data_IF_804098200743
#
_entry.id   IF_804098200743
#
_cell.length_a   1.000
_cell.length_b   1.000
_cell.length_c   1.000
_cell.angle_alpha   90.00
_cell.angle_beta   90.00
_cell.angle_gamma   90.00
#
_symmetry.space_group_name_H-M   'P 1'
#
loop_
_entity.id
_entity.type
_entity.pdbx_description
1 polymer ?
#
# COMPACT_ATOMS: atom_id res chain seq x y z
N UNK A 1 -5.38 -36.76 28.41
CA UNK A 1 -4.70 -36.27 27.27
C UNK A 1 -3.42 -36.23 27.42
N UNK A 2 -3.19 -37.43 27.32
CA UNK A 2 -1.28 -37.50 27.48
C UNK A 2 -0.95 -36.97 27.04
N UNK A 3 0.33 -36.84 27.89
CA UNK A 3 1.80 -35.45 27.43
C UNK A 3 2.47 -35.73 25.93
N UNK A 4 2.28 -37.16 25.38
CA UNK A 4 2.85 -37.41 23.80
C UNK A 4 1.56 -36.50 23.08
N UNK A 5 0.44 -36.11 23.49
CA UNK A 5 -0.69 -35.61 22.48
C UNK A 5 -0.86 -34.15 22.20
N UNK A 6 -0.32 -33.51 23.62
CA UNK A 6 0.39 -32.43 23.62
C UNK A 6 2.00 -31.51 22.96
N UNK A 7 2.62 -32.60 22.73
CA UNK A 7 3.84 -32.65 22.03
C UNK A 7 3.66 -32.91 20.33
N UNK A 8 2.48 -33.50 20.21
CA UNK A 8 2.12 -33.87 18.56
C UNK A 8 1.34 -32.49 18.10
N UNK A 9 0.44 -31.36 18.79
CA UNK A 9 -0.01 -30.58 18.83
C UNK A 9 1.05 -29.19 18.49
N UNK A 10 2.26 -29.57 19.09
CA UNK A 10 3.20 -28.60 19.11
C UNK A 10 4.45 -28.75 18.02
N UNK A 11 4.18 -29.83 16.75
CA UNK A 11 4.91 -28.72 15.63
C UNK A 11 4.05 -27.46 15.33
N UNK A 12 4.70 -26.52 16.09
CA UNK A 12 4.82 -25.39 15.32
C UNK A 12 5.36 -25.69 14.50
N UNK A 13 4.98 -25.60 12.51
CA UNK A 13 5.64 -25.97 11.38
C UNK A 13 6.74 -24.56 12.01
N UNK A 14 7.67 -24.87 11.48
CA UNK A 14 8.87 -23.65 12.02
C UNK A 14 8.49 -22.89 10.46
N UNK A 15 8.18 -21.68 10.85
CA UNK A 15 8.34 -20.57 9.51
C UNK A 15 9.61 -21.09 8.85
N UNK A 16 8.76 -21.32 7.54
CA UNK A 16 10.15 -20.66 6.10
C UNK A 16 10.67 -19.47 6.30
N UNK A 17 10.01 -18.52 6.85
CA UNK A 17 10.51 -16.85 6.21
C UNK A 17 9.66 -17.11 4.86
N UNK A 18 10.08 -16.04 4.01
CA UNK A 18 9.33 -15.60 2.95
C UNK A 18 10.04 -14.92 1.86
N UNK A 19 9.98 -14.58 1.02
CA UNK A 19 11.07 -14.03 -0.06
C UNK A 19 9.71 -13.47 -1.59
N UNK A 20 10.18 -12.05 -1.38
CA UNK A 20 9.27 -11.43 -2.46
C UNK A 20 10.40 -11.13 -3.53
N UNK A 21 9.61 -10.65 -5.15
CA UNK A 21 9.77 -10.11 -5.90
C UNK A 21 9.35 -9.07 -6.55
N UNK A 22 9.90 -7.91 -6.59
CA UNK A 22 8.66 -6.67 -6.42
C UNK A 22 8.98 -6.31 -8.28
N UNK A 23 8.44 -6.48 -8.93
CA UNK A 23 8.53 -6.34 -10.77
C UNK A 23 10.51 -6.49 -10.84
N UNK A 24 10.88 -7.45 -9.82
CA UNK A 24 11.90 -7.47 -10.67
C UNK A 24 13.32 -6.13 -9.75
N UNK A 25 12.29 -5.52 -9.36
CA UNK A 25 13.67 -4.29 -8.63
C UNK A 25 13.83 -4.30 -7.67
N UNK A 26 13.05 -4.55 -6.68
CA UNK A 26 13.76 -4.73 -4.91
C UNK A 26 13.07 -6.20 -5.24
N UNK A 27 14.48 -7.39 -4.24
CA UNK A 27 13.93 -8.56 -3.57
C UNK A 27 13.77 -7.92 -2.23
N UNK A 28 12.82 -8.60 -1.34
CA UNK A 28 12.94 -8.79 -0.13
C UNK A 28 12.94 -10.09 0.81
N UNK A 29 13.34 -10.03 1.92
CA UNK A 29 13.70 -11.38 2.68
C UNK A 29 13.17 -11.72 3.31
N UNK A 30 12.53 -12.18 4.14
CA UNK A 30 11.86 -12.52 5.66
C UNK A 30 12.75 -13.56 6.23
N UNK A 31 13.08 -13.52 7.21
CA UNK A 31 13.70 -15.11 7.73
C UNK A 31 12.89 -14.81 8.65
N UNK A 32 12.77 -16.62 9.15
CA UNK A 32 11.92 -17.54 9.74
C UNK A 32 11.60 -16.90 10.97
N UNK A 33 10.82 -16.54 11.55
CA UNK A 33 10.68 -16.11 12.96
C UNK A 33 10.37 -14.79 13.50
N UNK A 34 10.14 -14.00 12.34
CA UNK A 34 10.57 -12.58 12.50
C UNK A 34 9.07 -12.17 12.70
N UNK A 35 8.89 -11.09 13.64
CA UNK A 35 8.13 -10.64 14.32
C UNK A 35 7.11 -9.89 13.59
N UNK A 36 5.92 -10.13 13.06
CA UNK A 36 4.82 -9.77 11.68
C UNK A 36 5.18 -10.43 10.24
N UNK A 37 5.77 -11.61 10.11
CA UNK A 37 5.97 -12.27 8.83
C UNK A 37 4.90 -12.41 8.51
N UNK A 38 3.83 -12.90 9.26
CA UNK A 38 2.51 -13.23 8.57
C UNK A 38 1.58 -12.26 7.87
N UNK A 39 1.96 -10.67 8.40
CA UNK A 39 1.30 -9.67 7.99
C UNK A 39 2.11 -9.19 6.41
N UNK A 40 3.76 -9.23 6.38
CA UNK A 40 4.27 -9.03 5.73
C UNK A 40 4.17 -10.26 4.57
N UNK A 41 4.07 -11.54 4.47
CA UNK A 41 3.54 -12.32 3.52
C UNK A 41 2.34 -11.99 3.39
N UNK A 42 1.40 -11.24 3.73
CA UNK A 42 0.19 -11.74 3.16
C UNK A 42 -0.30 -9.91 2.82
N UNK A 43 0.75 -9.33 3.32
CA UNK A 43 0.67 -7.75 2.27
C UNK A 43 0.98 -7.84 1.03
N UNK A 44 2.34 -8.53 1.30
CA UNK A 44 3.28 -8.40 -0.06
C UNK A 44 2.84 -9.89 -1.40
N UNK A 45 2.09 -11.13 -0.78
CA UNK A 45 1.59 -11.98 -1.22
C UNK A 45 1.59 -11.99 -3.26
N UNK A 46 1.36 -10.83 -3.67
CA UNK A 46 1.38 -10.19 -4.75
C UNK A 46 2.87 -10.53 -5.83
N UNK A 47 3.93 -10.46 -4.78
CA UNK A 47 5.37 -10.68 -5.11
C UNK A 47 6.32 -11.93 -4.61
N UNK A 48 5.06 -12.94 -3.95
CA UNK A 48 5.46 -14.00 -3.17
C UNK A 48 6.60 -14.68 -4.68
N UNK A 49 7.80 -14.97 -4.62
CA UNK A 49 8.76 -15.48 -5.38
C UNK A 49 10.23 -15.00 -4.73
N UNK A 50 11.31 -15.90 -5.53
CA UNK A 50 12.60 -16.05 -5.57
C UNK A 50 13.03 -15.03 -6.21
N UNK A 51 13.61 -13.36 -5.32
CA UNK A 51 13.67 -12.46 -6.47
C UNK A 51 15.43 -12.95 -6.98
N UNK A 52 15.62 -12.51 -8.13
CA UNK A 52 17.05 -11.18 -8.85
C UNK A 52 17.53 -10.36 -8.73
N UNK A 53 16.40 -9.48 -8.56
CA UNK A 53 16.98 -8.24 -8.42
C UNK A 53 17.78 -7.80 -7.51
N UNK A 54 18.42 -6.59 -8.26
CA UNK A 54 19.92 -6.22 -7.80
C UNK A 54 19.80 -5.39 -6.41
N UNK A 55 19.18 -4.68 -5.89
CA UNK A 55 18.77 -4.57 -4.66
C UNK A 55 17.55 -5.26 -3.78
N UNK A 56 17.88 -5.28 -2.21
CA UNK A 56 17.86 -6.26 -1.47
C UNK A 56 17.02 -5.27 -0.29
N UNK A 57 15.66 -5.93 0.62
CA UNK A 57 15.59 -5.69 1.97
C UNK A 57 15.70 -6.90 2.44
N UNK A 58 16.49 -7.17 3.54
CA UNK A 58 16.62 -8.20 4.70
C UNK A 58 15.67 -8.08 6.08
N UNK A 59 14.35 -8.60 6.33
CA UNK A 59 14.00 -8.61 7.49
C UNK A 59 13.96 -9.05 8.28
N UNK A 60 14.32 -8.96 9.72
CA UNK A 60 14.34 -10.11 10.51
C UNK A 60 13.95 -9.70 11.93
N UNK A 61 13.51 -10.49 12.49
CA UNK A 61 13.80 -9.97 14.05
C UNK A 61 14.43 -10.15 15.35
N UNK A 62 15.90 -10.59 14.32
CA UNK A 62 17.02 -10.25 15.25
C UNK A 62 18.14 -9.23 14.95
N UNK A 63 18.36 -8.55 16.06
CA UNK A 63 18.60 -7.13 16.04
C UNK A 63 20.41 -7.39 16.11
N UNK A 64 21.22 -6.96 14.97
CA UNK A 64 22.80 -6.98 14.92
C UNK A 64 22.90 -5.96 16.14
N UNK A 65 24.36 -6.16 16.58
CA UNK A 65 24.68 -5.10 17.11
C UNK A 65 25.61 -4.02 16.57
N UNK A 66 25.31 -2.50 16.91
CA UNK A 66 25.80 -1.66 16.19
C UNK A 66 27.29 -1.16 17.36
N UNK A 67 27.94 -0.69 16.86
CA UNK A 67 29.14 -0.01 18.09
C UNK A 67 29.09 1.50 17.38
N UNK A 68 29.76 2.27 18.43
CA UNK A 68 30.35 3.38 18.11
C UNK A 68 28.90 4.50 17.94
N UNK A 69 28.10 4.19 18.22
CA UNK A 69 26.43 4.85 17.83
C UNK A 69 26.57 6.46 18.24
N UNK A 70 26.36 7.48 17.47
CA UNK A 70 25.41 8.91 17.86
C UNK A 70 24.32 8.76 18.72
N UNK A 71 23.83 9.18 19.78
CA UNK A 71 22.76 9.42 20.34
C UNK A 71 21.94 10.90 19.97
N UNK A 72 20.74 10.36 19.37
CA UNK A 72 20.09 11.91 19.25
C UNK A 72 18.81 11.62 20.41
N UNK A 73 19.00 11.94 21.71
CA UNK A 73 18.15 11.97 23.16
C UNK A 73 18.04 10.69 23.38
N UNK A 74 17.07 10.77 23.48
CA UNK A 74 16.19 8.61 23.61
C UNK A 74 15.32 8.47 22.42
N UNK A 75 15.41 9.20 21.41
CA UNK A 75 14.71 9.17 20.18
C UNK A 75 15.12 8.23 19.54
N UNK A 76 16.63 8.35 18.90
CA UNK A 76 17.25 7.75 17.54
C UNK A 76 18.73 7.46 18.59
N UNK A 77 19.35 6.29 17.68
CA UNK A 77 20.77 5.72 17.87
C UNK A 77 21.22 5.52 16.46
N UNK A 78 22.04 6.11 16.13
CA UNK A 78 22.96 6.13 14.84
C UNK A 78 24.02 6.30 14.23
N UNK A 79 24.56 5.87 13.31
CA UNK A 79 25.70 5.79 12.76
C UNK A 79 25.78 6.32 11.56
N UNK A 80 27.11 6.13 10.55
CA UNK A 80 26.79 6.93 8.87
C UNK A 80 25.69 5.56 8.49
N UNK A 81 25.86 4.44 8.60
CA UNK A 81 25.61 3.31 7.68
C UNK A 81 24.02 2.36 8.71
N UNK A 82 23.66 3.24 9.60
CA UNK A 82 22.20 2.67 10.67
C UNK A 82 21.65 3.65 11.82
N UNK A 83 20.79 3.20 11.54
CA UNK A 83 19.37 3.93 12.57
C UNK A 83 18.94 2.64 13.13
N UNK A 84 18.70 3.28 14.76
CA UNK A 84 17.82 2.59 15.19
C UNK A 84 16.61 3.73 15.98
N UNK A 85 15.58 3.49 15.76
CA UNK A 85 14.59 4.12 16.23
C UNK A 85 13.49 3.33 17.61
N UNK A 86 14.14 4.01 18.78
CA UNK A 86 13.73 3.61 19.89
C UNK A 86 11.95 3.47 20.53
N UNK A 87 11.50 4.55 19.86
CA UNK A 87 10.22 3.85 19.84
C UNK A 87 9.50 2.94 19.32
N UNK A 88 10.00 2.78 17.87
CA UNK A 88 9.70 1.90 17.15
C UNK A 88 10.37 0.49 17.35
N UNK A 89 11.50 0.40 18.11
CA UNK A 89 11.88 -0.32 18.29
C UNK A 89 12.36 -1.30 17.00
N UNK A 90 12.84 -0.81 15.89
CA UNK A 90 13.33 -1.15 14.83
C UNK A 90 14.67 -0.39 14.46
N UNK A 91 15.75 -1.43 13.84
CA UNK A 91 16.98 -1.42 13.47
C UNK A 91 17.02 -1.24 12.11
N UNK A 92 17.41 -0.21 11.52
CA UNK A 92 17.89 -0.47 9.81
C UNK A 92 19.45 -0.25 9.69
N UNK A 93 19.92 -1.05 8.82
CA UNK A 93 21.42 -0.90 8.61
C UNK A 93 21.41 -1.56 7.61
N UNK A 94 22.46 -0.19 6.60
CA UNK A 94 22.89 -0.62 5.63
C UNK A 94 23.67 -1.38 4.72
N UNK A 95 23.28 -1.65 3.61
CA UNK A 95 24.09 -3.07 3.02
C UNK A 95 24.11 -2.21 1.92
N UNK A 96 25.79 -3.10 1.16
CA UNK A 96 26.41 -2.62 -0.47
C UNK A 96 24.98 -2.57 -1.60
N UNK A 97 24.05 -3.80 -1.12
CA UNK A 97 22.84 -4.53 -1.61
C UNK A 97 21.44 -3.79 -1.68
N UNK A 98 21.41 -2.48 -0.44
CA UNK A 98 20.02 -2.12 0.21
C UNK A 98 19.96 -2.08 1.52
N UNK A 99 19.26 -2.23 2.66
CA UNK A 99 19.26 -2.39 3.96
C UNK A 99 18.49 -3.81 4.44
N UNK A 100 19.00 -4.26 6.09
CA UNK A 100 18.38 -4.65 7.21
C UNK A 100 17.63 -3.90 7.52
N UNK A 101 16.04 -4.41 8.04
CA UNK A 101 15.00 -3.67 9.12
C UNK A 101 15.12 -5.02 9.76
N UNK A 102 15.60 -4.52 11.06
CA UNK A 102 15.52 -5.14 12.28
C UNK A 102 14.99 -5.03 13.26
N UNK A 103 14.51 -5.92 14.44
CA UNK A 103 14.11 -5.61 15.32
C UNK A 103 12.40 -6.55 15.66
N UNK A 104 11.82 -6.09 17.30
CA UNK A 104 10.77 -6.50 17.02
C UNK A 104 9.73 -5.58 17.55
N UNK A 105 9.71 -4.73 16.30
CA UNK A 105 8.83 -3.53 16.07
C UNK A 105 7.51 -3.63 15.20
N UNK A 106 6.66 -2.83 14.43
CA UNK A 106 6.15 -3.00 13.60
C UNK A 106 7.09 -2.81 12.08
N UNK A 107 7.17 -3.93 11.40
CA UNK A 107 8.35 -3.84 10.84
C UNK A 107 8.21 -3.68 9.00
N UNK A 108 6.47 -4.04 9.05
CA UNK A 108 6.24 -3.39 7.31
C UNK A 108 5.63 -2.01 7.53
N UNK A 109 5.84 -1.17 8.16
CA UNK A 109 6.11 0.57 8.20
C UNK A 109 7.23 0.82 8.30
N UNK A 110 8.23 0.36 8.29
CA UNK A 110 9.82 0.40 8.29
C UNK A 110 10.10 -0.07 6.53
N UNK A 111 9.75 -0.98 6.16
CA UNK A 111 9.72 -2.07 4.97
C UNK A 111 8.97 -0.83 3.56
N UNK A 112 8.19 -0.70 4.21
CA UNK A 112 7.38 0.39 2.81
C UNK A 112 8.69 1.75 2.68
N UNK A 113 8.64 2.57 3.48
CA UNK A 113 9.33 3.71 2.63
C UNK A 113 11.06 3.55 2.09
N UNK A 114 11.31 2.46 3.09
CA UNK A 114 13.04 2.15 2.22
C UNK A 114 12.53 1.31 0.63
N UNK A 115 11.32 0.26 0.74
CA UNK A 115 11.40 -0.45 -0.79
C UNK A 115 10.94 0.81 -1.85
N UNK A 116 10.40 2.14 -0.76
CA UNK A 116 10.28 3.30 -2.02
C UNK A 116 11.53 3.95 -2.73
N UNK A 117 12.29 3.96 -1.17
CA UNK A 117 13.82 4.52 -1.33
C UNK A 117 14.55 3.85 -2.76
N UNK A 118 14.63 2.59 -2.19
CA UNK A 118 15.30 1.32 -3.30
C UNK A 118 14.80 1.34 -4.84
N UNK A 119 13.27 1.28 -4.88
CA UNK A 119 12.65 1.76 -6.15
C UNK A 119 13.13 2.35 -7.05
N UNK A 120 13.40 3.64 -6.09
CA UNK A 120 13.77 5.16 -6.94
C UNK A 120 15.10 5.36 -7.87
N UNK A 121 16.24 4.17 -6.70
CA UNK A 121 17.47 3.30 -7.40
C UNK A 121 17.54 2.89 -8.62
N UNK A 122 16.75 1.87 -8.24
CA UNK A 122 16.14 1.22 -10.26
C UNK A 122 15.09 2.23 -10.81
N UNK A 123 14.85 3.11 -11.05
CA UNK A 123 14.37 4.31 -11.82
C UNK A 123 12.90 3.87 -11.85
N UNK A 124 11.93 3.32 -11.12
CA UNK A 124 10.99 3.29 -10.48
C UNK A 124 10.74 3.76 -9.19
N UNK A 125 9.16 4.29 -9.49
CA UNK A 125 8.90 5.28 -8.10
C UNK A 125 7.26 4.46 -7.18
N UNK A 126 7.26 4.05 -5.94
CA UNK A 126 6.03 4.21 -5.21
C UNK A 126 4.77 5.33 -5.49
N UNK A 127 3.18 5.14 -5.69
CA UNK A 127 2.97 6.13 -5.81
C UNK A 127 1.22 5.26 -4.90
N UNK A 128 0.60 6.75 -4.74
CA UNK A 128 -0.88 6.06 -4.09
C UNK A 128 -1.66 7.11 -5.14
N UNK A 129 -2.10 5.68 -5.54
CA UNK A 129 -2.64 5.84 -6.50
C UNK A 129 -3.95 4.67 -6.66
N UNK A 130 -5.23 4.35 -7.60
CA UNK A 130 -5.70 3.52 -8.00
C UNK A 130 -5.27 3.16 -9.42
N UNK A 131 -4.68 2.19 -9.99
CA UNK A 131 -4.29 1.60 -11.37
C UNK A 131 -4.91 0.80 -11.95
N UNK A 132 -5.45 0.69 -13.37
CA UNK A 132 -6.24 -0.40 -13.94
C UNK A 132 -5.30 -0.57 -15.45
N UNK A 133 -5.12 -1.33 -15.98
CA UNK A 133 -5.22 -1.85 -17.11
C UNK A 133 -5.61 -2.22 -17.85
N UNK A 134 -6.27 -0.87 -18.62
CA UNK A 134 -7.88 -0.52 -19.57
C UNK A 134 -7.55 -1.00 -20.70
N UNK A 135 -7.90 -1.98 -21.22
CA UNK A 135 -7.97 -2.32 -22.32
C UNK A 135 -6.22 -2.71 -23.17
N UNK A 136 -5.14 -2.81 -22.21
CA UNK A 136 -3.65 -2.57 -22.76
C UNK A 136 -3.44 -0.86 -22.34
N UNK A 137 -3.92 -0.40 -21.90
CA UNK A 137 -3.81 1.08 -21.80
C UNK A 137 -3.65 1.27 -20.16
N UNK A 138 -2.47 1.81 -19.44
CA UNK A 138 -3.04 1.84 -18.00
C UNK A 138 -3.05 3.48 -17.94
N UNK A 139 -4.74 3.14 -17.09
CA UNK A 139 -4.86 4.50 -16.13
C UNK A 139 -4.26 4.65 -14.92
N UNK A 140 -3.62 6.00 -14.90
CA UNK A 140 -3.42 6.22 -13.62
C UNK A 140 -4.57 7.57 -13.03
N UNK A 141 -4.87 7.19 -11.47
CA UNK A 141 -5.53 7.85 -10.83
C UNK A 141 -5.57 7.90 -9.40
N UNK A 142 -4.23 9.06 -9.38
CA UNK A 142 -3.92 9.31 -8.34
C UNK A 142 -5.01 10.08 -7.19
N UNK A 143 -5.40 10.09 -5.98
CA UNK A 143 -6.37 10.89 -5.14
C UNK A 143 -6.34 10.17 -3.70
N UNK A 144 -6.80 11.82 -2.80
CA UNK A 144 -6.60 11.80 -1.33
C UNK A 144 -7.50 10.15 -0.92
N UNK A 145 -7.31 9.70 -0.05
CA UNK A 145 -8.77 8.93 0.90
C UNK A 145 -10.03 9.28 0.92
N UNK A 146 -10.81 8.53 0.56
CA UNK A 146 -12.10 8.47 0.63
C UNK A 146 -12.55 9.21 -0.90
N UNK A 147 -11.89 9.42 -1.88
CA UNK A 147 -12.54 10.34 -2.77
C UNK A 147 -13.31 9.42 -3.80
N UNK A 148 -13.03 7.86 -3.96
CA UNK A 148 -14.09 6.41 -4.65
C UNK A 148 -13.21 5.99 -5.71
N UNK A 149 -11.55 6.06 -5.58
CA UNK A 149 -10.74 5.22 -5.89
C UNK A 149 -11.31 3.47 -5.87
N UNK A 150 -11.37 2.96 -4.59
CA UNK A 150 -11.88 1.74 -4.71
C UNK A 150 -12.94 1.26 -5.13
N UNK A 151 -14.22 1.74 -5.36
CA UNK A 151 -15.34 1.92 -5.94
C UNK A 151 -15.16 2.20 -7.33
N UNK A 152 -14.30 3.08 -7.93
CA UNK A 152 -13.88 3.18 -9.46
C UNK A 152 -13.46 2.27 -9.79
N UNK A 153 -12.65 1.52 -9.12
CA UNK A 153 -12.00 0.53 -9.66
C UNK A 153 -12.37 -0.72 -10.13
N UNK A 154 -13.31 -1.22 -9.11
CA UNK A 154 -14.94 -2.04 -8.71
C UNK A 154 -15.51 -1.67 -10.50
N UNK A 155 -15.89 -0.69 -11.16
CA UNK A 155 -16.70 -0.78 -12.27
C UNK A 155 -16.02 -0.67 -13.16
N UNK A 156 -14.65 -0.31 -13.12
CA UNK A 156 -13.72 -0.13 -14.28
C UNK A 156 -13.52 -1.78 -14.58
N UNK A 157 -13.05 -2.75 -13.18
CA UNK A 157 -12.66 -3.85 -13.76
C UNK A 157 -13.98 -5.13 -13.41
N UNK A 158 -15.25 -4.40 -13.54
CA UNK A 158 -16.37 -5.07 -14.24
C UNK A 158 -16.52 -5.05 -15.90
N UNK A 159 -16.43 -3.96 -16.44
CA UNK A 159 -15.99 -3.92 -17.78
C UNK A 159 -15.19 -4.78 -18.60
N UNK A 160 -15.58 -5.17 -20.18
CA UNK A 160 -14.83 -6.47 -20.88
C UNK A 160 -13.37 -5.32 -21.16
N UNK A 161 -12.30 -6.33 -20.62
CA UNK A 161 -10.57 -6.10 -21.16
C UNK A 161 -10.35 -5.46 -20.25
N UNK A 162 -10.90 -5.36 -19.29
CA UNK A 162 -9.94 -4.38 -18.15
C UNK A 162 -9.56 -4.86 -17.03
N UNK A 163 -8.69 -4.59 -16.29
CA UNK A 163 -8.05 -5.35 -15.27
C UNK A 163 -7.37 -5.08 -14.13
N UNK A 164 -7.57 -5.41 -13.02
CA UNK A 164 -7.27 -4.78 -11.96
C UNK A 164 -5.67 -4.57 -12.02
N UNK A 165 -5.10 -3.98 -11.29
CA UNK A 165 -3.31 -3.65 -11.25
C UNK A 165 -3.33 -2.93 -9.71
N UNK A 166 -4.25 -2.06 -8.94
CA UNK A 166 -3.71 -1.68 -7.59
C UNK A 166 -4.86 -0.99 -7.19
N UNK A 167 -5.32 -0.52 -6.05
CA UNK A 167 -6.55 0.61 -5.58
C UNK A 167 -5.83 1.48 -4.61
N UNK A 168 -4.41 0.95 -3.93
CA UNK A 168 -3.99 2.13 -3.08
C UNK A 168 -2.26 2.25 -3.30
N UNK A 169 -1.70 1.50 -3.33
CA UNK A 169 -0.45 1.74 -4.10
C UNK A 169 0.00 1.20 -5.48
N UNK A 170 1.01 1.73 -5.94
CA UNK A 170 1.46 1.11 -7.38
C UNK A 170 2.97 1.57 -7.65
N UNK A 171 3.71 1.37 -8.58
CA UNK A 171 4.62 1.83 -8.94
C UNK A 171 4.66 1.86 -10.40
N UNK A 172 5.10 3.31 -10.73
CA UNK A 172 5.71 3.56 -12.06
C UNK A 172 7.47 3.62 -12.45
N UNK A 173 7.26 3.46 -13.24
CA UNK A 173 8.80 3.52 -14.17
C UNK A 173 9.27 4.47 -15.21
N UNK A 174 10.45 4.98 -14.98
CA UNK A 174 10.25 6.67 -15.64
C UNK A 174 10.23 6.11 -17.17
N UNK A 175 9.91 4.78 -17.67
CA UNK A 175 9.68 4.69 -19.27
C UNK A 175 8.46 4.56 -19.03
N UNK A 176 7.29 4.65 -18.31
CA UNK A 176 5.84 4.95 -18.14
C UNK A 176 5.18 3.79 -17.84
N UNK A 177 6.27 2.74 -17.73
CA UNK A 177 5.26 1.55 -17.17
C UNK A 177 5.30 1.90 -15.81
N UNK A 178 3.27 1.99 -15.73
CA UNK A 178 2.92 1.37 -14.75
C UNK A 178 2.78 -0.24 -13.91
N UNK A 179 2.97 -0.79 -12.94
CA UNK A 179 3.28 -1.42 -12.33
C UNK A 179 1.87 -1.79 -11.17
N UNK A 180 1.15 -2.96 -11.35
CA UNK A 180 0.76 -3.37 -10.29
C UNK A 180 1.04 -3.01 -8.90
N UNK A 181 0.16 -3.13 -7.67
CA UNK A 181 0.75 -3.89 -6.55
C UNK A 181 -0.82 -4.37 -5.48
N UNK A 182 -1.10 -5.35 -6.17
CA UNK A 182 -2.53 -6.15 -5.88
C UNK A 182 -2.72 -6.40 -4.43
N UNK A 183 -2.20 -5.71 -3.74
CA UNK A 183 -2.18 -6.19 -1.91
C UNK A 183 -3.90 -5.91 -1.64
N UNK A 184 -4.19 -7.12 -0.52
CA UNK A 184 -5.46 -7.20 0.34
C UNK A 184 -6.11 -6.30 0.10
N UNK A 185 -7.23 -6.36 -0.34
CA UNK A 185 -8.19 -5.36 -0.09
C UNK A 185 -9.40 -4.76 0.54
N UNK A 186 -9.33 -3.73 1.54
CA UNK A 186 -10.11 -3.47 2.41
C UNK A 186 -11.64 -3.40 1.90
N UNK A 187 -12.55 -4.33 1.51
CA UNK A 187 -13.98 -4.13 1.39
C UNK A 187 -15.15 -3.96 1.91
N UNK A 188 -15.63 -2.69 2.12
CA UNK A 188 -16.52 -1.92 3.36
C UNK A 188 -18.30 -1.96 2.94
N UNK A 189 -19.02 -1.95 3.84
CA UNK A 189 -20.72 -2.63 3.42
C UNK A 189 -20.93 -2.03 2.34
N UNK A 190 -20.36 -0.71 1.91
CA UNK A 190 -21.60 0.44 0.86
C UNK A 190 -20.81 -0.27 -0.44
N UNK A 191 -19.74 -1.16 -0.49
CA UNK A 191 -19.38 -1.87 -1.93
C UNK A 191 -20.54 -3.23 -1.79
N UNK A 192 -21.47 -3.33 -0.66
CA UNK A 192 -22.11 -4.36 -1.33
C UNK A 192 -23.09 -4.52 -2.51
N UNK A 193 -23.50 -3.59 -3.06
CA UNK A 193 -23.87 -2.95 -4.13
C UNK A 193 -23.38 -3.28 -5.08
N UNK A 194 -22.02 -3.38 -5.32
CA UNK A 194 -20.78 -3.53 -6.42
C UNK A 194 -20.04 -4.65 -6.08
N UNK A 195 -20.39 -5.61 -5.39
CA UNK A 195 -19.98 -6.90 -4.93
C UNK A 195 -20.55 -8.14 -4.32
N UNK A 196 -21.69 -7.77 -4.78
CA UNK A 196 -23.01 -8.73 -3.96
C UNK A 196 -22.07 -10.66 -3.29
N UNK A 197 -21.51 -10.93 -4.74
CA UNK A 197 -20.70 -12.22 -4.18
C UNK A 197 -19.86 -12.08 -2.70
N UNK A 198 -19.01 -11.11 -3.06
CA UNK A 198 -18.16 -11.27 -2.02
C UNK A 198 -18.68 -11.07 -0.26
N UNK A 199 -20.25 -10.36 -0.63
CA UNK A 199 -20.81 -10.49 0.87
C UNK A 199 -21.88 -11.64 0.53
N UNK A 200 -21.84 -12.28 0.00
CA UNK A 200 -22.76 -13.62 -0.24
C UNK A 200 -21.90 -14.50 0.48
N UNK A 201 -21.87 -14.66 1.85
CA UNK A 201 -20.98 -15.37 2.55
C UNK A 201 -21.67 -15.47 3.86
N UNK A 202 -22.74 -15.41 5.05
CA UNK A 202 -23.39 -15.01 6.51
C UNK A 202 -22.42 -16.16 6.97
N UNK A 203 -21.62 -16.40 7.50
CA UNK A 203 -21.34 -16.93 9.22
C UNK A 203 -22.23 -16.18 9.95
N UNK A 204 -23.30 -17.17 10.61
CA UNK A 204 -24.25 -16.26 11.17
C UNK A 204 -23.10 -15.66 12.48
N UNK A 205 -23.62 -14.34 12.87
CA UNK A 205 -23.36 -13.59 14.13
C UNK A 205 -23.73 -14.91 15.39
N UNK A 206 -22.39 -14.63 16.00
CA UNK A 206 -22.66 -16.17 17.44
C UNK A 206 -23.43 -15.13 18.41
N UNK A 207 -23.45 -13.80 18.13
CA UNK A 207 -24.51 -13.05 19.19
C UNK A 207 -25.58 -12.18 18.55
N UNK A 208 -26.56 -12.17 19.78
CA UNK A 208 -28.12 -12.23 19.09
C UNK A 208 -28.29 -10.37 19.13
N UNK A 209 -28.99 -9.68 18.32
CA UNK A 209 -28.82 -8.34 17.37
C UNK A 209 -29.31 -7.57 18.72
N UNK A 210 -29.74 -7.76 19.80
CA UNK A 210 -29.73 -6.62 21.07
C UNK A 210 -28.46 -6.24 21.57
N UNK A 211 -27.30 -7.02 21.13
CA UNK A 211 -26.01 -6.48 21.47
C UNK A 211 -25.85 -5.43 21.11
N UNK A 212 -25.89 -5.41 19.16
CA UNK A 212 -24.97 -4.42 18.11
C UNK A 212 -25.00 -3.37 17.98
N UNK A 213 -26.22 -2.54 18.92
CA UNK A 213 -26.68 -0.91 18.87
C UNK A 213 -25.36 -0.40 19.69
N UNK A 214 -25.00 -0.99 20.87
CA UNK A 214 -24.42 0.10 21.85
C UNK A 214 -22.83 -0.43 21.37
N UNK A 215 -22.33 -1.43 20.97
CA UNK A 215 -21.06 -1.34 20.48
C UNK A 215 -20.69 -0.96 19.24
N UNK A 216 -21.96 -0.21 18.41
CA UNK A 216 -21.19 0.39 16.81
C UNK A 216 -21.39 1.73 17.21
N UNK A 217 -21.57 2.01 18.33
CA UNK A 217 -21.37 3.98 18.96
C UNK A 217 -20.04 3.79 19.76
N UNK A 218 -19.22 2.30 19.77
CA UNK A 218 -17.81 2.80 20.79
C UNK A 218 -16.88 2.31 19.64
N UNK A 219 -17.30 1.89 18.56
CA UNK A 219 -16.13 1.13 17.78
C UNK A 219 -16.09 2.43 16.65
N UNK A 220 -17.17 3.64 16.78
CA UNK A 220 -16.31 4.95 16.10
C UNK A 220 -15.66 6.03 16.75
N UNK A 221 -15.28 5.26 18.26
CA UNK A 221 -14.36 6.47 18.99
C UNK A 221 -13.24 5.75 19.30
N UNK A 222 -12.51 4.62 18.73
CA UNK A 222 -11.33 4.32 18.81
C UNK A 222 -10.29 4.32 17.61
N UNK A 223 -10.66 5.22 16.39
CA UNK A 223 -9.96 4.77 15.25
C UNK A 223 -8.48 5.13 15.76
N UNK A 224 -7.87 6.41 16.66
CA UNK A 224 -7.29 6.89 16.48
C UNK A 224 -6.23 5.09 17.18
N UNK A 225 -6.40 4.44 17.94
CA UNK A 225 -5.79 3.44 18.79
C UNK A 225 -5.60 2.25 18.52
N UNK A 226 -6.46 1.78 17.41
CA UNK A 226 -6.32 0.80 16.49
C UNK A 226 -4.97 0.52 15.61
N UNK A 227 -4.28 1.54 15.65
CA UNK A 227 -2.91 1.72 15.04
C UNK A 227 -2.02 1.34 15.88
N UNK A 228 -2.44 1.87 17.34
CA UNK A 228 -1.09 1.89 18.31
C UNK A 228 -0.64 0.48 19.05
N UNK A 229 -1.52 -1.01 18.97
CA UNK A 229 -1.56 -2.21 19.34
C UNK A 229 -2.08 -3.14 18.21
N UNK A 230 -1.15 -4.34 17.98
CA UNK A 230 -1.44 -5.09 17.02
C UNK A 230 -2.09 -6.57 18.11
N UNK A 231 -2.13 -6.80 18.86
CA UNK A 231 -2.03 -7.48 19.87
C UNK A 231 -3.98 -7.55 20.27
N UNK A 232 -4.37 -6.32 20.26
CA UNK A 232 -5.60 -5.84 20.70
C UNK A 232 -6.38 -6.10 18.82
N UNK A 233 -5.96 -5.31 17.74
CA UNK A 233 -6.42 -5.39 16.56
C UNK A 233 -6.59 -6.86 16.02
N UNK A 234 -6.08 -8.06 16.41
CA UNK A 234 -6.70 -9.51 16.17
C UNK A 234 -7.65 -9.64 16.99
N UNK A 235 -8.30 -9.33 17.88
CA UNK A 235 -8.98 -9.65 18.73
C UNK A 235 -10.72 -9.14 18.23
N UNK A 236 -10.65 -7.92 17.94
CA UNK A 236 -11.54 -6.99 17.44
C UNK A 236 -11.96 -7.65 16.09
N UNK A 237 -10.88 -7.92 15.28
CA UNK A 237 -11.17 -8.10 13.83
C UNK A 237 -12.19 -9.45 13.88
N UNK A 238 -12.10 -10.62 14.48
CA UNK A 238 -12.93 -11.35 14.68
C UNK A 238 -14.55 -11.20 15.00
N UNK A 239 -14.45 -10.06 15.21
CA UNK A 239 -15.72 -9.12 15.81
C UNK A 239 -16.59 -7.84 15.51
N UNK A 240 -16.12 -7.59 14.19
CA UNK A 240 -16.18 -6.62 13.19
C UNK A 240 -16.32 -7.42 12.16
N UNK A 241 -17.86 -7.99 11.79
CA UNK A 241 -18.31 -8.42 10.15
C UNK A 241 -18.35 -7.79 8.98
N UNK A 242 -17.91 -6.52 9.54
CA UNK A 242 -18.25 -5.27 8.49
C UNK A 242 -17.18 -4.61 7.41
N UNK A 243 -16.06 -5.80 8.15
CA UNK A 243 -14.59 -5.22 7.42
C UNK A 243 -13.83 -5.89 6.53
N UNK A 244 -14.21 -6.67 5.88
CA UNK A 244 -13.23 -8.10 5.34
C UNK A 244 -12.16 -7.24 4.37
N UNK A 245 -11.13 -8.25 4.64
CA UNK A 245 -9.74 -7.96 3.32
C UNK A 245 -9.85 -9.34 2.79
N UNK A 246 -9.37 -9.06 1.12
CA UNK A 246 -9.66 -10.06 0.39
C UNK A 246 -8.62 -9.84 -0.11
N UNK A 247 -8.28 -10.82 -1.06
CA UNK A 247 -7.14 -10.78 -1.93
C UNK A 247 -8.11 -10.15 -3.58
N UNK A 248 -7.27 -9.54 -4.31
CA UNK A 248 -8.04 -9.16 -5.28
C UNK A 248 -8.31 -9.89 -6.53
N UNK A 249 -7.24 -11.11 -6.60
CA UNK A 249 -7.86 -12.59 -7.03
C UNK A 249 -8.71 -12.80 -6.75
N UNK A 250 -9.36 -13.19 -6.01
CA UNK A 250 -10.66 -13.76 -5.03
C UNK A 250 -11.96 -12.80 -5.18
N UNK A 251 -11.84 -11.72 -5.63
CA UNK A 251 -12.72 -10.80 -5.92
C UNK A 251 -13.42 -10.50 -7.00
N UNK A 252 -12.04 -10.52 -8.19
CA UNK A 252 -12.03 -10.19 -9.80
C UNK A 252 -11.68 -11.53 -10.89
N UNK A 253 -10.96 -12.54 -9.94
CA UNK A 253 -10.58 -13.47 -10.72
C UNK A 253 -9.01 -13.77 -11.59
N UNK A 254 -8.14 -14.54 -11.31
CA UNK A 254 -6.75 -14.07 -11.59
C UNK A 254 -6.11 -13.82 -12.92
N UNK A 255 -7.29 -14.09 -13.66
CA UNK A 255 -7.41 -13.61 -15.22
C UNK A 255 -7.64 -12.12 -15.58
N UNK A 256 -7.84 -11.57 -14.30
CA UNK A 256 -8.27 -10.08 -14.37
C UNK A 256 -7.17 -9.52 -13.41
N UNK A 257 -6.31 -9.82 -13.12
CA UNK A 257 -5.05 -9.07 -12.42
C UNK A 257 -4.22 -8.40 -13.79
N UNK A 258 -3.65 -7.67 -13.83
CA UNK A 258 -2.42 -7.28 -14.03
C UNK A 258 -1.64 -6.82 -13.36
N UNK A 259 -0.08 -7.31 -13.84
CA UNK A 259 1.09 -6.78 -13.49
C UNK A 259 1.39 -5.43 -14.12
N UNK A 260 1.31 -5.26 -15.34
CA UNK A 260 1.80 -3.93 -15.50
C UNK A 260 0.85 -3.29 -17.33
N UNK A 261 1.03 -2.06 -17.18
CA UNK A 261 0.99 -1.20 -18.63
C UNK A 261 1.45 -0.12 -18.59
N UNK A 262 1.51 0.02 -19.83
CA UNK A 262 2.33 1.33 -20.44
C UNK A 262 1.32 3.03 -19.85
N UNK A 263 1.50 3.85 -18.92
CA UNK A 263 0.69 5.04 -18.48
C UNK A 263 0.01 5.41 -19.73
N UNK A 264 -1.26 5.46 -20.40
CA UNK A 264 -1.23 6.29 -21.59
C UNK A 264 -2.64 7.88 -21.05
N UNK A 265 -2.99 7.80 -19.54
CA UNK A 265 -3.99 8.69 -18.84
C UNK A 265 -3.43 8.44 -17.39
N UNK A 266 -3.48 9.93 -17.23
CA UNK A 266 -3.55 10.28 -15.35
C UNK A 266 -4.42 11.64 -15.38
N UNK A 267 -5.13 11.29 -14.13
CA UNK A 267 -6.17 12.08 -13.82
C UNK A 267 -5.93 12.10 -12.19
N UNK A 268 -5.91 12.98 -11.72
CA UNK A 268 -5.39 13.10 -10.01
C UNK A 268 -7.19 13.76 -9.85
N UNK A 269 -7.62 12.53 -9.20
CA UNK A 269 -9.20 13.15 -8.39
C UNK A 269 -9.05 13.77 -6.94
N UNK A 270 -10.19 14.33 -6.93
CA UNK A 270 -10.45 15.60 -5.63
C UNK A 270 -11.61 15.36 -5.40
N UNK A 271 -12.17 15.94 -3.76
CA UNK A 271 -13.33 16.13 -3.69
C UNK A 271 -13.20 18.24 -3.32
N UNK A 272 -14.75 18.53 -4.02
CA UNK A 272 -14.32 19.96 -3.83
C UNK A 272 -15.54 20.40 -3.52
N UNK A 273 -15.68 21.89 -2.52
CA UNK A 273 -17.35 22.23 -2.18
C UNK A 273 -17.84 23.32 -3.88
N UNK A 274 -18.56 22.40 -4.73
CA UNK A 274 -18.95 22.39 -6.50
C UNK A 274 -20.44 21.68 -6.45
N UNK A 275 -21.06 22.38 -7.21
CA UNK A 275 -22.23 21.95 -7.47
C UNK A 275 -22.05 20.44 -8.61
N UNK A 276 -20.54 21.16 -9.08
CA UNK A 276 -20.88 19.79 -10.67
C UNK A 276 -19.29 19.39 -10.84
N UNK A 277 -19.43 18.22 -11.20
CA UNK A 277 -17.70 17.97 -11.07
C UNK A 277 -17.16 18.85 -12.41
N UNK A 278 -15.90 19.11 -12.42
CA UNK A 278 -14.56 19.76 -12.85
C UNK A 278 -13.43 19.26 -13.49
N UNK A 279 -13.34 18.88 -14.82
CA UNK A 279 -12.32 18.76 -15.57
C UNK A 279 -11.07 19.85 -15.75
N UNK A 280 -10.19 19.79 -14.64
CA UNK A 280 -9.35 20.79 -16.02
C UNK A 280 -7.56 20.18 -16.26
N UNK A 281 -7.21 20.28 -17.34
CA UNK A 281 -5.94 19.93 -17.55
C UNK A 281 -4.49 20.38 -16.81
N UNK A 282 -4.24 19.65 -16.82
CA UNK A 282 -3.04 20.28 -15.93
C UNK A 282 -1.48 19.66 -16.40
N UNK A 283 -0.45 20.45 -16.35
CA UNK A 283 1.20 20.01 -16.68
C UNK A 283 1.50 18.89 -15.70
N UNK A 284 2.84 18.15 -16.78
CA UNK A 284 3.75 17.12 -16.12
C UNK A 284 3.82 17.85 -15.06
N UNK A 285 4.53 18.73 -14.87
CA UNK A 285 5.40 19.24 -13.39
C UNK A 285 3.82 19.26 -12.19
N UNK A 286 2.81 19.55 -12.53
CA UNK A 286 1.83 20.14 -11.27
C UNK A 286 1.19 18.44 -10.73
N UNK A 287 0.92 17.10 -12.13
CA UNK A 287 0.59 16.17 -11.63
C UNK A 287 1.93 15.46 -10.91
N UNK A 288 2.99 15.50 -11.13
CA UNK A 288 4.11 15.09 -10.64
C UNK A 288 4.22 15.55 -9.24
N UNK A 289 4.16 16.90 -8.85
CA UNK A 289 4.80 17.57 -7.73
C UNK A 289 3.11 17.04 -6.69
N UNK A 290 1.92 16.61 -7.56
CA UNK A 290 1.13 16.33 -6.52
C UNK A 290 0.58 14.69 -6.53
N UNK A 291 2.05 13.75 -7.37
CA UNK A 291 2.07 12.47 -6.85
C UNK A 291 3.01 12.45 -6.00
N UNK A 292 3.91 12.45 -5.84
CA UNK A 292 5.11 12.74 -4.66
C UNK A 292 4.55 13.14 -3.54
N UNK A 293 4.01 14.14 -3.41
CA UNK A 293 3.56 14.82 -2.72
C UNK A 293 2.38 13.78 -1.49
N UNK A 294 1.18 13.53 -2.42
CA UNK A 294 0.23 12.58 -1.95
C UNK A 294 0.96 11.37 -1.95
N UNK A 295 1.77 10.61 -2.35
CA UNK A 295 2.30 9.23 -1.78
C UNK A 295 3.00 9.47 -0.18
N UNK A 296 3.87 10.40 -0.13
CA UNK A 296 4.07 10.63 1.07
C UNK A 296 3.30 11.26 1.91
N UNK A 297 2.17 12.30 2.09
CA UNK A 297 1.28 12.38 2.60
C UNK A 297 0.44 11.06 3.27
N UNK A 298 -0.10 10.23 2.18
CA UNK A 298 -0.87 9.43 2.78
C UNK A 298 0.30 7.83 3.72
N UNK A 299 1.48 8.04 3.70
CA UNK A 299 2.31 7.27 4.17
C UNK A 299 1.76 6.92 5.87
N UNK A 300 1.32 5.71 6.57
CA UNK A 300 0.93 5.70 8.08
C UNK A 300 2.26 6.93 8.62
N UNK A 301 1.83 7.38 10.05
CA UNK A 301 2.67 8.26 10.82
C UNK A 301 4.07 8.24 11.04
N UNK A 302 4.17 6.61 11.43
CA UNK A 302 5.17 5.98 11.90
C UNK A 302 6.15 5.93 10.82
N UNK A 303 5.16 5.89 9.49
CA UNK A 303 6.49 5.35 7.97
C UNK A 303 7.00 6.98 7.56
N UNK A 304 6.17 7.72 8.10
CA UNK A 304 6.76 9.23 8.13
C UNK A 304 7.62 9.62 8.80
N UNK A 305 7.57 9.65 9.90
CA UNK A 305 8.70 9.67 10.96
C UNK A 305 10.03 8.64 11.04
N UNK A 306 9.82 7.69 10.08
CA UNK A 306 10.52 6.99 9.79
C UNK A 306 11.55 7.96 9.08
N UNK A 307 11.06 8.26 7.60
CA UNK A 307 11.97 9.17 6.82
C UNK A 307 12.17 10.28 7.02
N UNK A 308 11.81 11.16 8.26
CA UNK A 308 12.43 12.28 8.71
C UNK A 308 13.53 11.95 9.67
N UNK A 309 13.61 10.67 10.16
CA UNK A 309 14.45 9.76 11.26
C UNK A 309 15.96 10.20 10.43
N UNK A 310 15.44 8.50 8.83
CA UNK A 310 16.50 8.55 7.80
C UNK A 310 16.92 9.90 7.25
N UNK A 311 16.52 11.04 7.00
CA UNK A 311 16.83 12.15 6.70
C UNK A 311 17.88 12.96 7.53
N UNK A 312 17.11 13.10 8.66
CA UNK A 312 18.22 13.45 9.93
C UNK A 312 19.46 12.72 10.05
N UNK A 313 19.93 12.03 10.18
CA UNK A 313 20.76 10.61 10.39
C UNK A 313 21.89 10.81 9.41
N UNK A 314 21.16 11.09 8.02
CA UNK A 314 22.02 11.12 6.81
C UNK A 314 22.07 10.12 5.94
N UNK A 315 21.38 8.71 6.75
CA UNK A 315 21.30 7.72 6.34
C UNK A 315 20.66 7.60 5.04
N UNK A 316 19.63 8.29 4.70
CA UNK A 316 18.69 8.66 3.32
C UNK A 316 18.64 9.98 2.91
N UNK A 317 19.26 10.12 2.10
CA UNK A 317 19.62 11.79 1.55
C UNK A 317 18.10 12.35 1.04
N UNK A 318 17.28 12.79 1.69
CA UNK A 318 15.56 12.84 1.71
C UNK A 318 15.80 14.18 0.50
N UNK A 319 16.47 15.38 0.49
CA UNK A 319 16.78 16.34 -1.15
C UNK A 319 16.70 15.40 -2.31
N UNK A 320 17.90 14.77 -2.32
CA UNK A 320 18.16 13.58 -3.37
C UNK A 320 17.11 12.61 -3.88
N UNK A 321 16.65 12.25 -2.73
CA UNK A 321 15.48 10.95 -2.95
C UNK A 321 14.16 11.58 -3.42
N UNK A 322 13.63 12.70 -3.15
CA UNK A 322 12.72 13.34 -3.72
C UNK A 322 12.42 14.07 -4.90
N UNK A 323 13.96 14.57 -5.35
CA UNK A 323 14.06 15.00 -6.68
C UNK A 323 14.51 13.78 -7.42
N UNK A 324 14.93 12.88 -7.45
CA UNK A 324 14.91 11.55 -8.18
C UNK A 324 13.62 10.68 -8.77
N UNK A 325 12.72 10.77 -7.34
CA UNK A 325 11.38 10.43 -7.40
C UNK A 325 10.49 11.13 -8.18
N UNK A 326 10.72 11.99 -8.05
CA UNK A 326 10.17 13.69 -8.85
C UNK A 326 10.46 13.16 -10.75
N UNK A 327 11.47 13.41 -10.55
CA UNK A 327 12.19 12.87 -12.53
C UNK A 327 11.58 11.83 -12.95
N UNK A 328 11.48 10.58 -11.95
CA UNK A 328 11.14 9.58 -12.18
C UNK A 328 9.78 9.82 -13.01
N UNK A 329 8.93 10.31 -12.24
CA UNK A 329 7.25 10.70 -12.35
C UNK A 329 7.19 11.32 -13.17
N UNK A 330 8.10 12.28 -13.53
CA UNK A 330 8.24 13.38 -14.86
C UNK A 330 8.18 12.29 -16.10
N UNK A 331 9.36 12.02 -16.28
CA UNK A 331 9.68 11.19 -17.11
C UNK A 331 8.46 10.24 -17.36
N UNK A 332 8.29 9.44 -16.82
CA UNK A 332 6.99 8.23 -16.79
C UNK A 332 5.47 9.18 -17.12
N UNK A 333 5.40 10.31 -17.29
CA UNK A 333 4.54 10.96 -17.76
C UNK A 333 4.59 11.88 -19.16
N UNK A 334 6.00 11.89 -19.64
CA UNK A 334 6.11 12.38 -20.96
C UNK A 334 4.75 11.89 -21.90
N UNK A 335 4.83 12.65 -22.49
CA UNK A 335 3.28 12.63 -23.40
C UNK A 335 1.82 12.35 -22.83
N UNK A 336 1.87 12.04 -21.99
CA UNK A 336 0.76 11.60 -21.04
C UNK A 336 -0.05 12.56 -20.92
N UNK A 337 -1.62 12.79 -21.06
CA UNK A 337 -2.45 13.29 -20.68
C UNK A 337 -3.10 13.34 -19.33
N UNK A 338 -2.36 14.30 -18.28
CA UNK A 338 -2.58 15.17 -17.22
C UNK A 338 -3.50 16.01 -16.97
N UNK A 339 -4.58 15.18 -16.11
CA UNK A 339 -5.71 16.39 -15.63
C UNK A 339 -6.27 16.71 -14.21
N UNK A 340 -6.94 17.12 -13.82
CA UNK A 340 -7.59 17.39 -12.29
C UNK A 340 -9.03 17.22 -12.43
N UNK A 341 -8.99 15.78 -12.08
CA UNK A 341 -10.91 15.72 -11.88
C UNK A 341 -11.37 16.15 -10.83
N UNK A 342 -11.77 17.69 -10.48
CA UNK A 342 -12.87 17.74 -9.47
C UNK A 342 -13.99 17.57 -9.03
N UNK A 343 -14.79 16.60 -7.97
CA UNK A 343 -15.72 16.11 -7.72
C UNK A 343 -16.78 16.73 -6.52
N UNK A 344 -18.24 16.74 -6.70
CA UNK A 344 -18.49 17.20 -5.40
C UNK A 344 -18.30 16.60 -4.60
N UNK A 345 -18.36 17.23 -3.24
CA UNK A 345 -18.46 16.78 -1.94
C UNK A 345 -20.08 15.65 -1.45
N UNK A 346 -20.77 16.40 -2.27
CA UNK A 346 -22.36 16.22 -2.04
C UNK A 346 -22.65 14.86 -3.36
N UNK A 347 -21.97 14.31 -4.69
CA UNK A 347 -21.99 13.36 -4.67
C UNK A 347 -22.19 11.81 -3.98
N UNK A 348 -22.74 11.26 -3.82
CA UNK A 348 -21.99 9.68 -3.41
C UNK A 348 -21.38 8.98 -4.03
N UNK A 349 -20.53 8.03 -3.70
CA UNK A 349 -19.46 7.07 -4.02
C UNK A 349 -19.67 6.53 -5.16
N UNK A 350 -21.14 6.07 -5.68
CA UNK A 350 -21.80 5.49 -6.79
C UNK A 350 -21.72 6.63 -7.90
N UNK A 351 -22.51 7.59 -8.09
CA UNK A 351 -22.54 8.49 -9.08
C UNK A 351 -21.11 9.00 -9.03
N UNK A 352 -20.28 9.23 -8.43
CA UNK A 352 -18.53 9.60 -8.74
C UNK A 352 -18.00 8.68 -9.63
N UNK A 353 -18.07 7.60 -9.01
CA UNK A 353 -17.39 5.95 -9.52
C UNK A 353 -18.15 5.74 -11.45
N UNK A 354 -19.44 5.91 -11.80
CA UNK A 354 -20.20 5.97 -12.66
C UNK A 354 -19.53 7.13 -14.02
N UNK A 355 -19.33 7.99 -13.08
CA UNK A 355 -19.12 9.45 -13.36
C UNK A 355 -17.09 9.34 -14.15
N UNK A 356 -16.27 8.57 -12.76
CA UNK A 356 -14.88 8.63 -13.58
C UNK A 356 -14.98 7.61 -14.37
N UNK A 357 -15.93 6.50 -14.56
CA UNK A 357 -15.41 5.15 -15.27
C UNK A 357 -16.14 5.94 -16.72
N UNK A 358 -17.15 6.32 -17.24
CA UNK A 358 -16.98 6.96 -18.52
C UNK A 358 -17.11 7.83 -18.67
N UNK A 359 -16.14 9.02 -18.43
CA UNK A 359 -14.74 9.97 -18.59
C UNK A 359 -13.68 9.15 -18.97
N UNK A 360 -13.06 7.99 -18.21
CA UNK A 360 -12.17 7.30 -18.34
C UNK A 360 -12.37 6.66 -19.88
N UNK A 361 -13.62 6.09 -20.31
CA UNK A 361 -14.03 5.36 -21.53
C UNK A 361 -14.19 6.44 -22.74
N UNK A 362 -14.61 7.47 -22.48
CA UNK A 362 -14.84 8.56 -23.21
C UNK A 362 -13.22 9.17 -23.82
N UNK A 363 -12.14 8.91 -23.02
CA UNK A 363 -10.79 9.64 -22.94
C UNK A 363 -10.10 8.50 -23.98
N UNK A 364 -10.14 7.12 -24.04
CA UNK A 364 -9.54 6.14 -24.24
C UNK A 364 -10.26 5.12 -25.74
N UNK A 365 -11.10 5.76 -25.39
CA UNK A 365 -12.16 4.78 -27.23
C UNK A 365 -11.56 5.97 -28.13
N UNK A 366 -11.30 7.53 -27.65
CA UNK A 366 -11.09 8.00 -29.06
C UNK A 366 -9.68 7.53 -29.44
#
# INVERSE_FOLDING_TARGET
MNQSERDVMRESSASMGASFDVHGLVGIEVDPGTPGESQLRDMLAPFLGKSRAPLRLRVSGDMTPVEGQSHAEDAYRFTEGSLYVSADRVQIVEMHDGYKVQGRGELLTAVIPLLDHLCVRENAAMIHAAVVDFRGSGVLLPAWGGVGKTSTVAKLVAQPGVRFMADDWAFIGDDGLLLGYAKPMFIKPHHRAIYPDVFSGVRKPLAPGWLTNPVARLATAVHPVIVRYPKTAAFTRRWSPEHRMVHPEQVFGADRISSGALTRLAIFLERFDGPDARLEARSIEWMTSRIVGNFHSELPMVSRRLVEALGATGLVPLAEHFAQKAAIVQRALEGVPCSLLRIPVSWSADRTSDYVANLINSKLDE
#
